data_IF_467052344723
#
_entry.id   IF_467052344723
#
_cell.length_a   1.000
_cell.length_b   1.000
_cell.length_c   1.000
_cell.angle_alpha   90.00
_cell.angle_beta   90.00
_cell.angle_gamma   90.00
#
_symmetry.space_group_name_H-M   'P 1'
#
loop_
_entity.id
_entity.type
_entity.pdbx_description
1 polymer ?
#
# COMPACT_ATOMS: atom_id res chain seq x y z
N UNK A 1 -21.20 -38.04 45.28
CA UNK A 1 -21.70 -37.33 43.99
C UNK A 1 -21.10 -35.68 44.33
N UNK A 2 -20.06 -36.28 43.68
CA UNK A 2 -19.11 -34.74 43.22
C UNK A 2 -19.51 -33.98 42.35
N UNK A 3 -19.55 -32.85 42.58
CA UNK A 3 -20.54 -31.94 42.27
C UNK A 3 -20.16 -31.34 40.60
N UNK A 4 -20.62 -31.41 39.89
CA UNK A 4 -19.63 -31.54 38.00
C UNK A 4 -19.22 -29.94 37.69
N UNK A 5 -18.88 -29.35 38.68
CA UNK A 5 -18.06 -27.98 38.63
C UNK A 5 -17.17 -27.85 37.83
N UNK A 6 -16.62 -29.07 37.19
CA UNK A 6 -15.78 -28.68 35.69
C UNK A 6 -16.81 -28.10 34.92
N UNK A 7 -17.82 -28.05 34.83
CA UNK A 7 -18.88 -27.39 33.45
C UNK A 7 -18.89 -26.15 33.46
N UNK A 8 -18.94 -24.93 34.49
CA UNK A 8 -19.34 -23.87 34.81
C UNK A 8 -17.98 -23.52 34.66
N UNK A 9 -17.06 -23.90 35.13
CA UNK A 9 -15.44 -23.31 35.58
C UNK A 9 -14.88 -23.42 33.62
N UNK A 10 -15.09 -24.32 33.07
CA UNK A 10 -15.28 -24.92 31.31
C UNK A 10 -15.83 -22.80 30.41
N UNK A 11 -17.01 -23.31 31.24
CA UNK A 11 -18.07 -22.18 30.55
C UNK A 11 -17.46 -20.94 31.03
N UNK A 12 -16.81 -20.54 32.08
CA UNK A 12 -16.01 -19.53 32.35
C UNK A 12 -14.28 -18.67 31.82
N UNK A 13 -13.89 -19.94 31.68
CA UNK A 13 -12.14 -19.81 31.11
C UNK A 13 -12.89 -19.79 29.27
N UNK A 14 -13.94 -20.42 29.20
CA UNK A 14 -14.13 -20.30 27.57
C UNK A 14 -14.18 -18.58 27.32
N UNK A 15 -15.48 -18.08 28.39
CA UNK A 15 -16.21 -16.58 27.84
C UNK A 15 -15.00 -16.09 28.16
N UNK A 16 -14.22 -15.79 29.59
CA UNK A 16 -12.76 -15.12 29.36
C UNK A 16 -11.57 -14.93 28.46
N UNK A 17 -11.42 -16.04 27.43
CA UNK A 17 -10.49 -16.33 26.03
C UNK A 17 -11.17 -15.67 25.21
N UNK A 18 -12.47 -15.79 25.49
CA UNK A 18 -13.08 -15.02 24.44
C UNK A 18 -13.12 -13.49 24.27
N UNK A 19 -13.38 -13.04 25.76
CA UNK A 19 -13.62 -11.72 25.86
C UNK A 19 -11.91 -10.93 25.58
N UNK A 20 -11.13 -11.38 26.13
CA UNK A 20 -9.11 -11.42 26.11
C UNK A 20 -9.44 -11.25 24.42
N UNK A 21 -9.46 -12.16 23.72
CA UNK A 21 -9.25 -12.11 22.04
C UNK A 21 -10.11 -10.73 21.53
N UNK A 22 -11.59 -10.71 21.99
CA UNK A 22 -12.19 -9.41 21.70
C UNK A 22 -11.49 -8.47 21.72
N UNK A 23 -10.87 -7.93 23.26
CA UNK A 23 -10.35 -6.64 23.54
C UNK A 23 -9.11 -6.80 23.08
N UNK A 24 -8.45 -7.70 22.74
CA UNK A 24 -7.27 -7.75 22.15
C UNK A 24 -6.92 -7.30 20.92
N UNK A 25 -8.07 -7.99 19.63
CA UNK A 25 -8.60 -7.30 18.52
C UNK A 25 -9.01 -6.17 18.65
N UNK A 26 -9.42 -5.15 19.21
CA UNK A 26 -10.54 -3.93 19.14
C UNK A 26 -8.48 -3.05 19.78
N UNK A 27 -7.59 -3.40 20.60
CA UNK A 27 -6.75 -2.23 20.59
C UNK A 27 -5.97 -2.40 19.52
N UNK A 28 -5.84 -3.76 18.86
CA UNK A 28 -4.99 -3.87 17.42
C UNK A 28 -5.32 -2.86 16.58
N UNK A 29 -6.80 -3.06 16.49
CA UNK A 29 -7.59 -2.55 15.48
C UNK A 29 -7.46 -1.49 15.51
N UNK A 30 -7.83 -0.63 16.64
CA UNK A 30 -7.62 1.29 17.34
C UNK A 30 -6.00 1.58 17.11
N UNK A 31 -5.20 0.36 17.45
CA UNK A 31 -3.94 1.13 16.99
C UNK A 31 -3.09 0.89 16.00
N UNK A 32 -3.82 0.07 14.47
CA UNK A 32 -3.45 0.45 13.56
C UNK A 32 -3.68 1.31 12.72
N UNK A 33 -5.04 1.58 13.07
CA UNK A 33 -6.44 2.86 12.58
C UNK A 33 -5.50 3.77 12.85
N UNK A 34 -5.28 4.05 13.99
CA UNK A 34 -5.00 5.65 14.98
C UNK A 34 -3.57 5.83 14.57
N UNK A 35 -2.91 5.07 14.79
CA UNK A 35 -1.56 5.10 14.95
C UNK A 35 -0.49 4.91 13.77
N UNK A 36 -0.55 4.23 12.69
CA UNK A 36 -0.30 3.80 11.52
C UNK A 36 -1.34 4.21 10.38
N UNK A 37 -1.53 5.54 10.13
CA UNK A 37 -2.06 6.19 8.87
C UNK A 37 -1.60 5.73 7.52
N UNK A 38 -0.05 6.15 7.84
CA UNK A 38 0.86 6.10 6.65
C UNK A 38 0.50 4.61 5.79
N UNK A 39 0.03 3.62 6.87
CA UNK A 39 0.20 1.75 6.17
C UNK A 39 -0.76 1.94 5.93
N UNK A 40 -1.88 2.30 5.87
CA UNK A 40 -2.87 2.44 5.02
C UNK A 40 -3.34 3.24 3.33
N UNK A 41 -1.99 3.60 3.13
CA UNK A 41 -2.43 4.31 1.71
C UNK A 41 -1.52 3.26 0.68
N UNK A 42 -1.91 2.72 -0.11
CA UNK A 42 -1.44 1.64 -1.12
C UNK A 42 -1.24 2.58 -2.54
N UNK A 43 0.06 2.31 -2.80
CA UNK A 43 0.12 2.81 -4.50
C UNK A 43 0.32 1.86 -4.99
N UNK A 44 0.03 1.86 -6.13
CA UNK A 44 0.01 0.75 -6.90
C UNK A 44 0.38 1.26 -8.49
N UNK A 45 1.21 0.36 -9.63
CA UNK A 45 1.93 0.89 -10.88
C UNK A 45 1.75 -0.11 -11.60
N UNK A 46 1.33 -0.01 -13.07
CA UNK A 46 1.06 -0.51 -14.15
C UNK A 46 1.39 -0.03 -15.37
N UNK A 47 2.04 -0.63 -16.40
CA UNK A 47 2.06 -0.39 -17.59
C UNK A 47 1.03 -0.75 -18.05
N UNK A 48 0.15 0.54 -19.04
CA UNK A 48 -0.43 0.56 -20.18
C UNK A 48 -0.52 1.84 -21.04
N UNK A 49 -0.50 1.07 -22.52
CA UNK A 49 -0.36 2.51 -23.62
C UNK A 49 -1.85 2.42 -24.18
N UNK A 50 -2.79 1.22 -23.85
CA UNK A 50 -3.70 1.20 -24.57
C UNK A 50 -5.13 1.83 -24.44
N UNK A 51 -5.37 1.89 -23.00
CA UNK A 51 -6.62 2.08 -22.63
C UNK A 51 -6.94 3.40 -21.29
N UNK A 52 -5.51 3.44 -20.86
CA UNK A 52 -5.96 3.65 -19.40
C UNK A 52 -4.76 5.35 -19.69
N UNK A 53 -3.74 4.96 -20.54
CA UNK A 53 -2.75 6.26 -20.80
C UNK A 53 -2.13 6.49 -21.94
N UNK A 54 -1.74 7.66 -22.13
CA UNK A 54 -1.31 8.20 -23.37
C UNK A 54 0.61 7.63 -23.46
N UNK A 55 0.93 6.76 -24.61
CA UNK A 55 2.10 6.37 -24.86
C UNK A 55 3.41 7.56 -24.61
N UNK A 56 3.41 9.01 -24.23
CA UNK A 56 3.97 9.61 -23.41
C UNK A 56 4.18 9.68 -21.82
N UNK A 57 3.40 8.62 -21.69
CA UNK A 57 2.80 9.04 -20.04
C UNK A 57 2.02 7.45 -20.09
N UNK A 58 3.01 6.28 -20.20
CA UNK A 58 2.37 5.05 -20.51
C UNK A 58 2.26 4.48 -19.20
N UNK A 59 2.80 4.77 -18.00
CA UNK A 59 2.48 4.22 -16.96
C UNK A 59 1.04 4.49 -16.05
N UNK A 60 0.35 3.87 -15.80
CA UNK A 60 -1.22 4.03 -14.76
C UNK A 60 -0.72 3.50 -13.45
N UNK A 61 -0.91 4.95 -12.40
CA UNK A 61 -0.51 4.97 -11.21
C UNK A 61 -1.86 5.03 -10.35
N UNK A 62 -1.84 4.19 -8.83
CA UNK A 62 -3.19 4.12 -8.44
C UNK A 62 -2.54 4.48 -7.22
N UNK A 63 -3.35 5.92 -6.43
CA UNK A 63 -3.19 5.51 -5.07
C UNK A 63 -4.29 5.54 -4.06
N UNK A 64 -4.37 4.56 -3.39
CA UNK A 64 -5.80 4.35 -2.49
C UNK A 64 -5.26 4.69 -1.16
N UNK A 65 -6.34 5.52 -0.45
CA UNK A 65 -5.99 6.08 0.72
C UNK A 65 -7.41 4.79 1.43
N UNK A 66 -6.95 3.96 2.17
CA UNK A 66 -7.73 2.99 3.06
C UNK A 66 -7.65 3.83 4.24
N UNK A 67 -6.97 4.90 4.74
CA UNK A 67 -6.71 5.67 5.96
C UNK A 67 -8.02 6.75 5.92
N UNK A 68 -8.39 6.64 7.38
CA UNK A 68 -9.76 7.69 7.99
C UNK A 68 -9.04 9.09 7.74
N UNK A 69 -7.59 9.57 7.40
CA UNK A 69 -7.11 10.92 7.23
C UNK A 69 -7.20 11.53 5.64
N UNK A 70 -7.06 12.69 5.57
CA UNK A 70 -7.14 12.97 3.66
C UNK A 70 -5.77 13.67 3.79
N UNK A 71 -5.09 12.64 2.24
CA UNK A 71 -3.87 12.84 2.12
C UNK A 71 -4.06 13.96 1.45
N UNK A 72 -3.09 15.03 1.12
CA UNK A 72 -2.72 16.38 1.03
C UNK A 72 -1.56 16.30 0.06
N UNK A 73 -0.36 15.34 -0.29
CA UNK A 73 0.70 15.10 -0.88
C UNK A 73 1.54 13.62 -0.84
N UNK A 74 1.06 12.90 -2.04
CA UNK A 74 2.33 11.43 -1.66
C UNK A 74 3.26 11.69 -2.36
N UNK A 75 4.62 11.47 -2.48
CA UNK A 75 5.52 11.25 -3.10
C UNK A 75 6.46 10.45 -2.91
N UNK A 76 6.41 9.40 -4.07
CA UNK A 76 7.37 8.23 -4.02
C UNK A 76 8.05 7.58 -4.53
N UNK A 77 9.34 7.21 -4.46
CA UNK A 77 10.42 6.19 -5.40
C UNK A 77 10.09 5.07 -6.05
N UNK A 78 10.30 5.13 -7.54
CA UNK A 78 10.10 3.86 -8.27
C UNK A 78 10.84 2.98 -8.15
N UNK A 79 11.00 2.21 -8.43
CA UNK A 79 12.32 0.54 -8.32
C UNK A 79 11.69 -0.18 -9.73
N UNK A 80 12.74 -0.22 -11.24
CA UNK A 80 12.49 -1.08 -11.90
C UNK A 80 13.33 -2.22 -12.33
N UNK A 81 12.74 -3.55 -12.07
CA UNK A 81 13.38 -4.67 -12.47
C UNK A 81 12.90 -5.11 -13.73
N UNK A 82 13.92 -6.52 -13.87
CA UNK A 82 13.66 -6.62 -14.96
C UNK A 82 12.70 -7.92 -14.52
N UNK A 83 11.92 -8.53 -14.99
CA UNK A 83 10.63 -10.18 -14.75
C UNK A 83 11.59 -10.87 -15.14
N UNK A 84 12.58 -11.58 -15.68
CA UNK A 84 13.33 -12.78 -15.75
C UNK A 84 14.77 -12.67 -14.89
N UNK A 85 15.48 -11.46 -14.48
CA UNK A 85 16.60 -11.42 -14.17
C UNK A 85 16.53 -11.20 -12.26
N UNK A 86 16.94 -12.04 -11.33
CA UNK A 86 16.33 -11.63 -10.06
C UNK A 86 17.55 -10.53 -9.42
N UNK A 87 18.42 -10.62 -10.31
CA UNK A 87 19.69 -9.43 -9.67
C UNK A 87 20.52 -8.12 -10.34
N UNK A 88 19.33 -7.86 -11.44
CA UNK A 88 19.81 -6.84 -12.23
C UNK A 88 18.83 -5.52 -12.04
N UNK A 89 18.74 -5.07 -10.66
CA UNK A 89 17.91 -3.46 -10.64
C UNK A 89 18.57 -2.54 -11.78
N UNK A 90 17.41 -2.29 -12.22
CA UNK A 90 17.95 -1.14 -13.47
C UNK A 90 18.25 0.20 -12.45
N UNK A 91 19.22 0.29 -12.66
CA UNK A 91 19.38 2.53 -12.50
C UNK A 91 18.67 3.11 -13.41
N UNK A 92 18.20 3.83 -12.31
CA UNK A 92 17.06 4.72 -13.27
C UNK A 92 17.84 6.27 -12.97
N UNK A 93 17.34 7.35 -13.78
CA UNK A 93 18.37 8.69 -13.61
C UNK A 93 17.46 9.49 -12.93
N UNK A 94 15.98 9.05 -12.69
CA UNK A 94 14.89 9.99 -11.79
C UNK A 94 14.59 9.08 -10.94
N UNK A 95 14.01 9.39 -9.70
CA UNK A 95 14.17 8.59 -8.79
C UNK A 95 12.70 8.49 -8.30
N UNK A 96 12.16 10.03 -8.29
CA UNK A 96 11.30 10.33 -7.73
C UNK A 96 9.99 11.10 -8.20
N UNK A 97 8.82 10.69 -7.96
CA UNK A 97 7.32 11.12 -8.38
C UNK A 97 6.48 11.67 -7.11
N UNK A 98 5.91 12.64 -7.71
CA UNK A 98 5.08 13.59 -6.20
C UNK A 98 3.62 13.79 -7.12
N UNK A 99 2.78 14.04 -6.54
CA UNK A 99 1.33 14.49 -6.40
C UNK A 99 1.13 15.49 -5.49
N UNK A 100 0.63 16.58 -5.71
CA UNK A 100 -0.28 17.16 -4.92
C UNK A 100 -1.83 17.03 -5.02
N UNK A 101 -1.72 15.49 -5.00
CA UNK A 101 -3.72 15.44 -5.53
C UNK A 101 -4.08 15.07 -4.12
N UNK A 102 -5.05 16.34 -3.58
CA UNK A 102 -5.78 15.71 -2.16
C UNK A 102 -6.59 14.36 -2.41
N UNK A 103 -6.77 13.76 -1.90
CA UNK A 103 -7.16 12.58 -1.73
C UNK A 103 -8.01 12.25 -0.60
N UNK A 104 -9.65 12.30 -0.28
CA UNK A 104 -10.02 11.99 0.92
C UNK A 104 -10.44 10.67 1.65
N UNK A 105 -10.22 10.49 2.62
CA UNK A 105 -10.81 9.56 2.95
C UNK A 105 -11.43 7.89 2.48
N UNK A 106 -10.76 7.27 2.64
CA UNK A 106 -11.52 5.71 1.79
C UNK A 106 -11.82 5.99 0.33
N UNK A 107 -10.84 6.95 0.01
CA UNK A 107 -11.15 7.33 -1.98
C UNK A 107 -9.83 6.71 -2.48
N UNK A 108 -9.51 6.84 -3.96
CA UNK A 108 -8.40 6.92 -4.57
C UNK A 108 -8.28 7.62 -5.71
N UNK A 109 -6.89 7.75 -5.89
CA UNK A 109 -6.50 8.63 -7.14
C UNK A 109 -6.04 8.10 -8.36
N UNK A 110 -6.41 8.07 -9.58
CA UNK A 110 -5.64 7.54 -10.36
C UNK A 110 -5.31 8.64 -11.76
N UNK A 111 -3.57 8.07 -11.84
CA UNK A 111 -2.67 9.13 -12.87
C UNK A 111 -1.91 8.29 -13.86
N UNK A 112 -1.95 8.87 -14.79
CA UNK A 112 -0.92 8.53 -15.74
C UNK A 112 0.33 9.16 -15.60
N UNK A 113 1.83 8.61 -15.60
CA UNK A 113 2.82 9.45 -15.68
C UNK A 113 3.81 8.72 -16.45
N UNK A 114 5.03 10.13 -17.35
CA UNK A 114 5.93 9.80 -18.17
C UNK A 114 6.58 8.40 -17.35
N UNK A 115 7.33 7.62 -18.35
CA UNK A 115 8.12 6.44 -18.39
C UNK A 115 9.25 7.13 -17.27
N UNK A 116 9.73 6.40 -16.56
CA UNK A 116 11.17 7.05 -15.35
C UNK A 116 12.17 6.68 -17.02
N UNK A 117 13.59 7.31 -17.01
CA UNK A 117 14.73 7.68 -18.24
C UNK A 117 15.15 6.55 -17.39
N UNK A 118 15.51 5.52 -18.04
CA UNK A 118 16.78 4.19 -18.05
C UNK A 118 18.24 4.71 -18.41
N UNK A 119 19.32 4.23 -17.55
CA UNK A 119 20.10 3.96 -17.64
C UNK A 119 20.81 3.42 -18.98
N UNK A 120 19.75 2.51 -19.38
CA UNK A 120 20.07 1.49 -20.53
C UNK A 120 18.74 1.74 -21.48
N UNK A 121 19.07 1.84 -22.67
CA UNK A 121 17.90 2.23 -24.13
C UNK A 121 17.16 1.08 -24.52
N UNK A 122 17.90 -0.32 -23.84
CA UNK A 122 17.78 -1.52 -24.80
C UNK A 122 16.11 -2.60 -23.63
N UNK A 123 15.11 -1.92 -23.28
CA UNK A 123 14.62 -2.59 -22.99
C UNK A 123 12.68 -2.48 -23.32
N UNK A 124 11.95 -3.26 -23.27
CA UNK A 124 11.01 -3.33 -23.56
C UNK A 124 9.96 -3.06 -22.24
N UNK A 125 9.06 -2.18 -21.79
CA UNK A 125 8.55 -1.46 -21.06
C UNK A 125 7.99 -2.54 -20.17
N UNK A 126 6.92 -3.16 -21.25
CA UNK A 126 5.88 -4.44 -21.18
C UNK A 126 6.68 -5.53 -19.67
N UNK A 127 8.03 -5.50 -20.01
CA UNK A 127 8.86 -6.59 -19.48
C UNK A 127 9.37 -6.53 -18.36
N UNK A 128 9.57 -5.08 -17.99
CA UNK A 128 9.93 -5.00 -16.29
C UNK A 128 8.79 -4.77 -15.49
N UNK A 129 9.08 -5.32 -13.82
CA UNK A 129 8.52 -4.92 -12.53
C UNK A 129 8.66 -3.94 -12.37
N UNK A 130 7.57 -3.17 -11.83
CA UNK A 130 7.37 -1.54 -11.06
C UNK A 130 7.13 -1.99 -9.45
N UNK A 131 8.49 -1.70 -8.57
CA UNK A 131 8.17 -1.51 -7.77
C UNK A 131 8.33 -0.53 -6.87
N UNK A 132 7.94 -0.19 -5.85
CA UNK A 132 7.73 0.87 -4.78
C UNK A 132 8.65 0.62 -3.84
N UNK A 133 9.93 1.86 -3.90
CA UNK A 133 10.96 1.46 -2.33
C UNK A 133 10.61 2.49 -1.22
N UNK A 134 10.27 3.53 -1.71
CA UNK A 134 9.71 4.45 -0.39
C UNK A 134 8.69 5.25 -0.83
N UNK A 135 7.52 5.54 -0.07
CA UNK A 135 6.56 6.15 0.01
C UNK A 135 6.34 7.19 1.50
N UNK A 136 6.32 8.54 0.81
CA UNK A 136 6.28 9.52 2.05
C UNK A 136 4.87 10.27 1.91
N UNK A 137 3.84 10.39 2.45
CA UNK A 137 2.63 10.90 2.57
C UNK A 137 2.18 11.84 3.63
N UNK A 138 2.01 12.50 2.83
CA UNK A 138 1.58 14.16 3.83
C UNK A 138 0.11 14.32 4.25
N UNK A 139 -0.53 13.66 5.39
CA UNK A 139 -1.74 14.29 5.80
C UNK A 139 -2.21 15.66 5.96
N UNK A 140 -3.57 15.89 5.88
CA UNK A 140 -4.39 17.37 6.60
C UNK A 140 -4.31 16.53 7.75
N UNK A 141 -3.88 17.93 8.76
CA UNK A 141 -3.73 18.02 10.16
C UNK A 141 -5.28 17.97 10.58
#
# INVERSE_FOLDING_TARGET
MFSDTTKPLKIIVTLSVVTLTLMVAYQAYNYLRYTLPPEQVSVSISYSTDINCRKDSPLYMLITNDSYRRIINTSFSLYVKKKYDNDSFLLLLKKVYSTDKVIDADSAYGGCWSFPELNTRYYVPGDLIYEIKQQQVTFDD
#
